data_IF_571356900690
#
_entry.id   IF_571356900690
#
_cell.length_a   1.000
_cell.length_b   1.000
_cell.length_c   1.000
_cell.angle_alpha   90.00
_cell.angle_beta   90.00
_cell.angle_gamma   90.00
#
_symmetry.space_group_name_H-M   'P 1'
#
loop_
_entity.id
_entity.type
_entity.pdbx_description
1 polymer ?
#
# COMPACT_ATOMS: atom_id res chain seq x y z
N UNK A 1 11.97 -18.53 -12.23
CA UNK A 1 11.46 -17.80 -13.40
C UNK A 1 13.02 -17.32 -14.02
N UNK A 2 14.26 -17.84 -13.24
CA UNK A 2 15.52 -17.86 -14.34
C UNK A 2 16.03 -18.62 -15.41
N UNK A 3 14.98 -19.91 -15.49
CA UNK A 3 15.14 -20.89 -16.95
C UNK A 3 14.39 -20.57 -17.74
N UNK A 4 13.25 -19.56 -17.57
CA UNK A 4 12.43 -18.84 -18.56
C UNK A 4 13.02 -17.93 -19.01
N UNK A 5 13.69 -17.11 -18.48
CA UNK A 5 14.41 -15.60 -18.96
C UNK A 5 15.33 -16.29 -19.72
N UNK A 6 16.85 -17.54 -19.33
CA UNK A 6 17.81 -17.94 -20.04
C UNK A 6 17.40 -18.72 -21.33
N UNK A 7 16.07 -19.14 -21.44
CA UNK A 7 15.61 -20.17 -22.44
C UNK A 7 14.72 -18.68 -23.59
N UNK A 8 14.54 -17.54 -23.32
CA UNK A 8 14.49 -16.66 -23.88
C UNK A 8 15.67 -15.47 -24.28
N UNK A 9 16.99 -16.18 -23.96
CA UNK A 9 18.39 -14.96 -23.96
C UNK A 9 17.68 -13.36 -23.26
N UNK A 10 16.94 -13.44 -22.76
CA UNK A 10 17.14 -12.33 -21.88
C UNK A 10 17.77 -11.94 -21.55
N UNK A 11 18.41 -10.08 -21.34
CA UNK A 11 19.88 -9.17 -21.12
C UNK A 11 19.39 -9.01 -19.42
N UNK A 12 20.27 -8.90 -18.70
CA UNK A 12 20.14 -8.30 -17.22
C UNK A 12 18.94 -7.41 -17.15
N UNK A 13 18.98 -6.38 -17.98
CA UNK A 13 18.49 -4.89 -17.64
C UNK A 13 17.14 -5.25 -18.74
N UNK A 14 17.03 -6.33 -19.03
CA UNK A 14 15.42 -6.69 -19.49
C UNK A 14 14.93 -7.50 -18.39
N UNK A 15 15.54 -8.82 -17.59
CA UNK A 15 15.22 -9.23 -16.73
C UNK A 15 14.71 -8.04 -15.40
N UNK A 16 15.32 -7.07 -15.44
CA UNK A 16 15.09 -5.88 -14.61
C UNK A 16 13.89 -5.47 -14.92
N UNK A 17 13.64 -4.92 -15.74
CA UNK A 17 12.51 -4.87 -16.32
C UNK A 17 10.95 -5.19 -16.06
N UNK A 18 11.21 -6.87 -16.31
CA UNK A 18 9.94 -7.53 -16.95
C UNK A 18 9.78 -7.84 -14.67
N UNK A 19 10.28 -8.20 -14.45
CA UNK A 19 10.50 -8.29 -12.62
C UNK A 19 10.26 -6.92 -11.78
N UNK A 20 10.73 -5.75 -11.78
CA UNK A 20 10.56 -4.91 -11.03
C UNK A 20 9.72 -3.78 -11.48
N UNK A 21 9.05 -3.52 -13.21
CA UNK A 21 8.31 -2.90 -13.64
C UNK A 21 7.30 -3.34 -14.08
N UNK A 22 7.60 -4.01 -14.60
CA UNK A 22 5.86 -5.30 -14.91
C UNK A 22 5.57 -6.05 -14.10
N UNK A 23 6.27 -6.76 -13.43
CA UNK A 23 5.74 -8.23 -12.33
C UNK A 23 5.56 -7.47 -10.60
N UNK A 24 6.08 -6.51 -10.83
CA UNK A 24 5.76 -5.42 -9.24
C UNK A 24 6.57 -6.66 -8.25
N UNK A 25 7.36 -6.98 -8.42
CA UNK A 25 8.97 -7.60 -7.42
C UNK A 25 9.52 -6.70 -6.84
N UNK A 26 9.84 -7.07 -5.64
CA UNK A 26 10.69 -6.28 -4.56
C UNK A 26 12.18 -6.14 -4.72
N UNK A 27 12.18 -7.63 -4.53
CA UNK A 27 13.78 -8.14 -4.94
C UNK A 27 13.52 -9.39 -6.17
N UNK A 28 15.00 -9.50 -6.63
CA UNK A 28 15.23 -10.61 -7.31
C UNK A 28 15.31 -12.45 -6.77
N UNK A 29 14.95 -12.44 -5.74
CA UNK A 29 14.24 -13.57 -5.12
C UNK A 29 13.40 -14.65 -5.98
N UNK A 30 12.23 -13.82 -6.85
CA UNK A 30 11.72 -14.65 -7.74
C UNK A 30 12.40 -15.58 -8.69
N UNK A 31 13.41 -15.30 -9.14
CA UNK A 31 14.12 -15.66 -10.35
C UNK A 31 14.79 -16.43 -9.62
N UNK A 32 15.42 -16.81 -8.53
CA UNK A 32 16.10 -18.59 -8.06
C UNK A 32 15.12 -18.94 -7.38
N UNK A 33 13.72 -18.82 -7.08
CA UNK A 33 12.91 -19.23 -5.77
C UNK A 33 12.68 -20.45 -6.48
N UNK A 34 12.27 -21.96 -6.46
CA UNK A 34 11.80 -22.97 -6.73
C UNK A 34 10.24 -22.68 -6.97
N UNK A 35 9.59 -22.97 -7.98
CA UNK A 35 8.01 -22.63 -8.54
C UNK A 35 7.41 -21.82 -8.65
N UNK A 36 7.71 -20.26 -8.14
CA UNK A 36 7.75 -19.45 -8.70
C UNK A 36 7.52 -18.82 -9.99
N UNK A 37 8.03 -19.71 -11.02
CA UNK A 37 7.73 -19.17 -12.48
C UNK A 37 6.49 -18.84 -12.66
N UNK A 38 5.49 -19.82 -12.49
CA UNK A 38 3.69 -19.31 -12.61
C UNK A 38 3.32 -18.49 -12.11
N UNK A 39 3.64 -17.81 -10.52
CA UNK A 39 3.12 -16.49 -10.18
C UNK A 39 3.67 -15.44 -10.98
N UNK A 40 5.26 -15.11 -11.07
CA UNK A 40 5.58 -14.17 -11.98
C UNK A 40 4.61 -13.93 -12.98
N UNK A 41 5.16 -15.38 -14.13
CA UNK A 41 3.80 -15.06 -15.40
C UNK A 41 2.63 -14.69 -14.71
N UNK A 42 1.77 -14.76 -14.18
CA UNK A 42 0.82 -14.10 -13.71
C UNK A 42 1.02 -12.74 -13.45
N UNK A 43 1.50 -12.45 -12.76
CA UNK A 43 1.92 -11.23 -12.49
C UNK A 43 2.16 -10.24 -13.84
N UNK A 44 3.17 -10.69 -14.96
CA UNK A 44 2.93 -10.33 -15.81
C UNK A 44 1.78 -10.06 -16.89
N UNK A 45 1.43 -11.07 -16.86
CA UNK A 45 0.04 -11.25 -17.67
C UNK A 45 -0.71 -10.05 -16.95
N UNK A 46 -1.11 -10.02 -15.66
CA UNK A 46 -1.75 -8.92 -15.04
C UNK A 46 -1.39 -7.52 -15.74
N UNK A 47 0.05 -7.04 -15.15
CA UNK A 47 0.24 -5.83 -15.70
C UNK A 47 0.07 -5.57 -17.62
N UNK A 48 0.12 -7.00 -18.11
CA UNK A 48 -0.55 -6.93 -19.71
C UNK A 48 -1.74 -6.55 -20.12
N UNK A 49 -2.79 -7.34 -19.17
CA UNK A 49 -4.32 -7.07 -19.17
C UNK A 49 -4.49 -5.83 -18.78
N UNK A 50 -4.12 -4.66 -17.61
CA UNK A 50 -4.62 -4.07 -17.42
C UNK A 50 -3.82 -2.61 -18.12
N UNK A 51 -3.20 -2.83 -18.62
CA UNK A 51 -2.40 -1.86 -20.10
C UNK A 51 -3.17 -2.23 -21.22
N UNK A 52 -3.85 -3.24 -21.73
CA UNK A 52 -4.64 -3.35 -22.58
C UNK A 52 -5.98 -2.95 -22.26
N UNK A 53 -6.41 -2.82 -20.93
CA UNK A 53 -7.73 -2.34 -20.74
C UNK A 53 -7.96 -0.85 -20.83
N UNK A 54 -6.95 0.06 -20.57
CA UNK A 54 -6.85 1.34 -20.27
C UNK A 54 -6.07 2.18 -21.19
N UNK A 55 -4.88 1.33 -22.18
CA UNK A 55 -4.05 1.78 -22.86
C UNK A 55 -2.99 2.58 -22.49
N UNK A 56 -2.84 3.57 -21.20
CA UNK A 56 -1.60 4.47 -21.16
C UNK A 56 -0.93 3.57 -20.61
N UNK A 57 -1.59 3.40 -19.01
CA UNK A 57 -0.84 2.85 -18.15
C UNK A 57 -1.67 1.42 -17.64
N UNK A 58 -1.04 0.49 -16.33
CA UNK A 58 -1.54 -0.48 -15.54
C UNK A 58 -2.83 0.24 -14.74
N UNK A 59 -2.17 1.64 -14.37
CA UNK A 59 -2.60 2.15 -12.88
C UNK A 59 -3.20 2.89 -13.16
N UNK A 60 -4.72 2.84 -12.16
CA UNK A 60 -5.33 3.80 -11.74
C UNK A 60 -5.31 4.43 -10.52
N UNK A 61 -5.65 6.13 -10.65
CA UNK A 61 -5.88 6.92 -9.50
C UNK A 61 -7.03 7.48 -9.03
N UNK A 62 -7.49 7.42 -8.13
CA UNK A 62 -8.89 7.86 -7.23
C UNK A 62 -8.27 9.69 -7.59
N UNK A 63 -10.11 10.01 -8.32
CA UNK A 63 -10.07 11.61 -8.15
C UNK A 63 -10.18 11.94 -6.84
N UNK A 64 -9.53 13.50 -6.71
CA UNK A 64 -9.70 13.19 -4.71
C UNK A 64 -8.67 12.70 -4.14
N UNK A 65 -7.81 11.62 -4.63
CA UNK A 65 -6.76 10.75 -4.01
C UNK A 65 -7.37 9.65 -2.87
N UNK A 66 -6.46 9.08 -2.56
CA UNK A 66 -6.50 7.84 -1.91
C UNK A 66 -7.23 7.50 -0.60
N UNK A 67 -7.69 8.92 -0.24
CA UNK A 67 -8.72 9.31 1.37
C UNK A 67 -9.91 9.15 0.98
N UNK A 68 -10.18 8.87 -0.59
CA UNK A 68 -11.51 8.50 -1.29
C UNK A 68 -11.98 6.20 -0.83
N UNK A 69 -10.62 5.64 -1.02
CA UNK A 69 -10.58 4.48 -0.47
C UNK A 69 -11.54 3.95 0.54
N UNK A 70 -10.70 4.91 1.62
CA UNK A 70 -11.07 3.67 2.95
C UNK A 70 -12.92 4.70 3.57
N UNK A 71 -12.98 6.35 2.63
CA UNK A 71 -14.13 6.72 2.89
C UNK A 71 -15.28 5.78 2.07
N UNK A 72 -15.34 5.09 1.07
CA UNK A 72 -15.65 4.15 -0.16
C UNK A 72 -16.30 3.05 0.91
N UNK A 73 -15.16 2.09 1.31
CA UNK A 73 -15.04 1.64 2.35
C UNK A 73 -16.09 1.67 3.46
N UNK A 74 -15.99 2.54 4.44
CA UNK A 74 -16.33 2.65 5.04
C UNK A 74 -18.33 3.40 5.09
N UNK A 75 -18.31 3.82 4.13
CA UNK A 75 -20.14 3.46 3.37
C UNK A 75 -20.24 2.49 3.45
N UNK A 76 -19.72 1.19 2.62
CA UNK A 76 -20.24 0.12 2.46
C UNK A 76 -20.80 -0.03 3.79
N UNK A 77 -19.97 -0.55 4.52
CA UNK A 77 -19.66 -1.02 6.22
C UNK A 77 -21.22 -0.48 6.22
N UNK A 78 -20.83 0.53 6.20
CA UNK A 78 -22.17 1.32 7.06
C UNK A 78 -23.64 1.33 6.37
N UNK A 79 -23.91 0.74 4.84
CA UNK A 79 -24.84 0.08 4.49
C UNK A 79 -25.76 -1.38 4.64
N UNK A 80 -24.47 -2.04 5.36
CA UNK A 80 -25.02 -3.45 5.76
C UNK A 80 -24.71 -3.39 7.06
N UNK A 81 -24.92 -1.90 7.90
CA UNK A 81 -25.19 -1.75 9.54
C UNK A 81 -23.87 -1.42 10.08
N UNK A 82 -23.00 -1.14 9.69
CA UNK A 82 -21.68 -0.78 10.41
C UNK A 82 -21.65 0.30 11.16
N UNK A 83 -21.65 0.65 12.17
CA UNK A 83 -21.49 2.03 13.09
C UNK A 83 -19.64 2.46 12.95
N UNK A 84 -19.57 3.34 12.63
CA UNK A 84 -18.26 4.10 12.26
C UNK A 84 -18.14 5.64 13.52
N UNK A 85 -16.94 5.47 14.25
CA UNK A 85 -16.90 6.09 15.82
C UNK A 85 -15.18 6.96 15.58
N UNK A 86 -15.79 8.07 15.03
CA UNK A 86 -14.09 8.62 15.03
C UNK A 86 -13.91 9.59 16.23
N UNK A 87 -13.05 10.00 16.24
CA UNK A 87 -12.45 10.75 17.06
C UNK A 87 -12.50 10.10 19.15
N UNK A 88 -12.38 8.99 18.58
CA UNK A 88 -12.41 7.87 20.04
C UNK A 88 -11.15 7.27 20.42
N UNK A 89 -10.90 7.33 21.30
CA UNK A 89 -9.64 6.51 22.18
C UNK A 89 -10.09 5.52 22.97
N UNK A 90 -8.99 4.38 22.39
CA UNK A 90 -9.17 3.03 22.57
C UNK A 90 -8.85 2.88 24.22
N UNK A 91 -9.07 3.19 25.35
CA UNK A 91 -8.66 2.62 26.61
C UNK A 91 -7.99 1.93 27.07
N UNK A 92 -8.87 0.33 26.79
CA UNK A 92 -8.58 -0.84 27.18
C UNK A 92 -8.67 -1.73 26.46
N UNK A 93 -8.48 -2.78 25.97
CA UNK A 93 -8.78 -4.31 25.20
C UNK A 93 -8.58 -4.84 26.59
N UNK A 94 -10.43 -5.71 26.33
CA UNK A 94 -11.01 -6.52 27.32
C UNK A 94 -10.09 -7.97 27.00
N UNK A 95 -9.50 -8.98 27.93
CA UNK A 95 -9.71 -10.03 27.93
C UNK A 95 -10.03 -11.36 28.67
N UNK A 96 -10.92 -12.46 28.30
CA UNK A 96 -10.82 -13.57 29.08
C UNK A 96 -9.87 -14.62 28.20
N UNK A 97 -9.25 -14.92 29.83
CA UNK A 97 -8.10 -15.70 29.43
C UNK A 97 -6.56 -14.88 28.65
N UNK A 98 -6.51 -15.94 27.49
CA UNK A 98 -5.75 -15.10 26.41
C UNK A 98 -6.23 -14.90 25.05
N UNK A 99 -7.49 -14.72 25.05
CA UNK A 99 -8.25 -14.41 23.99
C UNK A 99 -9.26 -12.76 24.45
N UNK A 100 -9.23 -12.03 23.29
CA UNK A 100 -9.76 -10.85 23.35
C UNK A 100 -11.40 -11.12 22.99
N UNK A 101 -12.41 -10.08 24.10
CA UNK A 101 -13.94 -10.22 24.15
C UNK A 101 -14.26 -8.80 24.23
N UNK A 102 -13.33 -7.80 23.65
CA UNK A 102 -14.19 -6.63 23.99
C UNK A 102 -12.60 -5.25 23.98
N UNK A 103 -13.63 -4.30 23.84
CA UNK A 103 -12.85 -2.38 24.07
C UNK A 103 -12.93 -2.06 24.86
N UNK A 104 -12.61 -1.19 25.62
CA UNK A 104 -13.30 -0.05 26.53
C UNK A 104 -12.89 1.30 25.83
N UNK A 105 -13.74 2.18 25.39
CA UNK A 105 -13.30 3.49 24.97
C UNK A 105 -13.93 4.54 25.19
N UNK A 106 -12.90 5.75 24.66
CA UNK A 106 -13.78 6.68 25.26
C UNK A 106 -14.25 8.19 23.91
N UNK A 107 -15.27 8.58 23.88
CA UNK A 107 -14.96 9.31 22.76
C UNK A 107 -14.98 10.49 23.13
N UNK A 108 -14.23 11.62 22.70
CA UNK A 108 -13.73 12.55 22.40
C UNK A 108 -14.37 13.87 21.66
N UNK A 109 -14.98 14.93 21.94
CA UNK A 109 -15.86 15.60 21.42
C UNK A 109 -16.69 16.45 21.59
N UNK A 110 -18.22 16.35 21.78
CA UNK A 110 -19.28 17.17 22.60
C UNK A 110 -19.30 16.99 23.61
N UNK A 111 -19.32 15.93 23.77
CA UNK A 111 -19.36 15.45 25.66
C UNK A 111 -18.37 14.28 25.42
N UNK A 112 -18.00 14.40 26.72
CA UNK A 112 -16.98 12.99 26.79
C UNK A 112 -18.22 11.69 27.67
N UNK A 113 -17.77 10.58 26.58
CA UNK A 113 -18.51 9.55 26.67
C UNK A 113 -17.92 8.15 26.73
N UNK A 114 -17.69 7.92 27.64
CA UNK A 114 -17.14 6.15 27.96
C UNK A 114 -18.04 4.85 27.75
N UNK A 115 -18.10 4.17 26.80
CA UNK A 115 -18.48 3.20 26.84
C UNK A 115 -17.25 1.51 26.64
N UNK A 116 -18.56 0.70 27.07
CA UNK A 116 -17.59 -0.86 26.70
C UNK A 116 -18.77 -1.52 25.46
N UNK A 117 -17.53 -2.53 24.76
CA UNK A 117 -18.36 -2.85 23.93
C UNK A 117 -17.27 -4.25 23.58
N UNK A 118 -18.51 -5.53 23.83
CA UNK A 118 -18.10 -6.86 23.34
C UNK A 118 -17.70 -7.33 21.88
N UNK A 119 -16.44 -7.86 21.35
CA UNK A 119 -16.70 -8.15 20.16
C UNK A 119 -15.65 -10.07 19.95
N UNK A 120 -16.45 -10.72 19.28
CA UNK A 120 -15.37 -12.30 19.44
C UNK A 120 -13.89 -11.98 18.74
N UNK A 121 -13.85 -11.20 17.89
CA UNK A 121 -13.00 -10.78 16.75
C UNK A 121 -12.21 -9.32 16.73
N UNK A 122 -11.41 -8.42 16.80
CA UNK A 122 -10.75 -7.56 17.08
C UNK A 122 -9.58 -7.48 15.70
N UNK A 123 -10.02 -6.82 14.92
CA UNK A 123 -9.20 -5.75 13.88
C UNK A 123 -8.65 -5.10 13.88
N UNK A 124 -7.23 -4.08 13.56
CA UNK A 124 -6.65 -3.14 13.31
C UNK A 124 -5.22 -3.08 13.14
N UNK A 125 -5.02 -1.81 12.99
CA UNK A 125 -3.27 -1.44 12.50
C UNK A 125 -2.55 -1.96 13.91
N UNK A 126 -0.90 -1.67 13.71
CA UNK A 126 0.06 -1.82 14.61
C UNK A 126 -0.21 -1.23 15.74
N UNK A 127 -1.01 0.10 15.69
CA UNK A 127 -0.34 1.16 16.83
C UNK A 127 -1.37 1.04 17.59
N UNK A 128 -2.09 0.32 17.65
CA UNK A 128 -3.39 0.12 18.16
C UNK A 128 -3.00 -1.35 19.89
N UNK A 129 -1.66 -1.89 19.21
CA UNK A 129 -1.05 -2.86 19.81
C UNK A 129 0.53 -3.12 19.92
N UNK A 130 0.89 -2.40 20.72
CA UNK A 130 2.46 -1.76 20.21
C UNK A 130 3.50 -3.01 21.23
N UNK A 131 2.60 -4.27 21.48
CA UNK A 131 3.57 -5.40 22.18
C UNK A 131 2.94 -6.61 21.55
N UNK A 132 2.39 -6.54 20.54
CA UNK A 132 1.97 -7.26 19.30
C UNK A 132 2.65 -7.44 17.74
N UNK A 133 3.15 -6.65 17.48
CA UNK A 133 3.67 -5.82 16.04
C UNK A 133 5.21 -5.63 16.68
N UNK A 134 6.47 -5.93 15.77
CA UNK A 134 7.67 -5.38 15.23
C UNK A 134 7.57 -4.94 14.31
N UNK A 135 8.99 -4.04 13.98
CA UNK A 135 9.60 -3.33 13.61
C UNK A 135 10.42 -3.97 12.46
N UNK A 136 9.85 -4.42 11.34
CA UNK A 136 10.66 -5.08 10.29
C UNK A 136 11.54 -4.54 9.43
N UNK A 137 11.32 -2.86 9.70
CA UNK A 137 12.06 -1.90 8.30
C UNK A 137 11.34 -0.61 8.73
N UNK A 138 12.19 0.53 7.84
CA UNK A 138 11.66 1.30 7.75
C UNK A 138 11.52 2.11 6.45
N UNK A 139 10.25 2.67 6.22
CA UNK A 139 9.76 3.74 4.81
C UNK A 139 10.43 5.24 4.57
N UNK A 140 11.13 5.31 3.63
CA UNK A 140 11.42 6.69 3.69
C UNK A 140 10.79 7.21 2.54
N UNK A 141 9.81 8.50 2.77
CA UNK A 141 9.12 9.33 2.20
C UNK A 141 9.27 10.75 1.61
N UNK A 142 9.27 10.94 0.74
CA UNK A 142 9.65 12.88 0.21
C UNK A 142 8.28 13.23 -0.59
N UNK A 143 8.02 13.85 -0.09
CA UNK A 143 6.66 14.39 -0.93
C UNK A 143 7.32 15.94 -1.64
N UNK A 144 7.15 15.98 -2.58
CA UNK A 144 7.79 17.19 -3.69
C UNK A 144 6.40 17.75 -4.53
N UNK A 145 6.71 19.22 -4.13
CA UNK A 145 5.76 19.99 -4.76
C UNK A 145 6.49 20.21 -6.02
N UNK A 146 6.27 20.48 -7.23
CA UNK A 146 6.40 20.95 -9.15
C UNK A 146 5.40 21.36 -9.13
N UNK A 147 6.33 22.52 -10.55
CA UNK A 147 5.32 23.75 -11.37
C UNK A 147 5.77 23.18 -12.83
N UNK A 148 5.91 21.84 -12.75
CA UNK A 148 5.81 20.93 -14.32
C UNK A 148 6.18 19.54 -14.26
N UNK A 149 5.45 18.84 -15.43
CA UNK A 149 5.45 17.68 -15.68
C UNK A 149 7.05 17.19 -15.25
N UNK A 150 7.02 15.78 -15.48
CA UNK A 150 8.35 14.89 -15.34
C UNK A 150 9.03 15.04 -16.49
N UNK A 151 10.31 15.12 -16.40
CA UNK A 151 11.01 14.85 -17.87
C UNK A 151 11.04 13.81 -18.24
N UNK A 152 10.63 13.22 -20.09
CA UNK A 152 10.83 12.38 -20.39
C UNK A 152 9.14 11.31 -20.32
N UNK A 153 7.94 12.13 -19.98
CA UNK A 153 6.52 11.39 -19.82
C UNK A 153 5.82 11.87 -20.77
N UNK A 154 6.24 13.23 -21.89
CA UNK A 154 5.80 13.68 -22.53
C UNK A 154 4.18 14.53 -22.16
N UNK A 155 4.94 14.73 -21.47
CA UNK A 155 4.11 15.41 -20.39
C UNK A 155 2.77 15.59 -19.56
N UNK A 156 3.07 14.26 -19.09
CA UNK A 156 2.18 13.45 -18.68
C UNK A 156 1.39 14.37 -17.03
N UNK A 157 0.21 14.27 -16.69
CA UNK A 157 -0.25 14.65 -16.00
C UNK A 157 -0.38 13.87 -14.65
N UNK A 158 0.26 12.35 -15.17
CA UNK A 158 0.98 11.51 -13.62
C UNK A 158 1.65 10.54 -14.59
N UNK A 159 2.40 9.87 -13.59
CA UNK A 159 3.24 8.74 -14.04
C UNK A 159 3.75 8.26 -12.55
N UNK A 160 4.06 6.75 -13.24
CA UNK A 160 4.35 5.89 -12.13
C UNK A 160 5.99 5.90 -12.80
N UNK A 161 7.25 6.15 -11.90
CA UNK A 161 8.54 5.49 -12.15
C UNK A 161 9.21 4.84 -11.30
N UNK A 162 9.71 3.34 -11.45
CA UNK A 162 10.25 2.83 -10.63
C UNK A 162 11.65 2.48 -11.26
N UNK A 163 12.63 3.03 -10.11
CA UNK A 163 13.87 2.77 -10.61
C UNK A 163 14.65 1.38 -9.66
N UNK A 164 14.54 0.14 -10.59
CA UNK A 164 15.54 -0.59 -10.21
C UNK A 164 16.48 -0.59 -9.01
N UNK A 165 16.37 -1.27 -8.48
CA UNK A 165 17.61 -1.48 -7.00
C UNK A 165 19.30 -1.54 -7.86
N UNK A 166 19.21 -2.34 -8.87
CA UNK A 166 20.23 -2.96 -9.80
C UNK A 166 20.73 -1.57 -10.48
N UNK A 167 20.29 -0.31 -10.94
CA UNK A 167 20.82 0.96 -11.47
C UNK A 167 21.26 1.68 -10.51
N UNK A 168 20.91 1.48 -9.20
CA UNK A 168 21.45 2.49 -8.18
C UNK A 168 22.44 1.82 -7.15
N UNK A 169 22.98 0.88 -7.74
CA UNK A 169 23.28 0.10 -6.42
C UNK A 169 22.61 -0.01 -5.09
N UNK A 170 21.35 -0.32 -4.82
CA UNK A 170 20.49 -0.66 -3.62
C UNK A 170 20.01 -2.38 -3.43
N UNK A 171 19.40 -2.26 -2.40
CA UNK A 171 18.75 -3.79 -2.26
C UNK A 171 17.46 -3.34 -2.51
N UNK A 172 16.93 -2.18 -2.58
CA UNK A 172 15.22 -1.98 -2.84
C UNK A 172 15.25 -0.85 -3.67
N UNK A 173 14.19 -1.21 -4.45
CA UNK A 173 13.62 0.17 -5.36
C UNK A 173 13.45 1.33 -4.86
N UNK A 174 13.36 2.08 -5.63
CA UNK A 174 13.14 3.75 -5.71
C UNK A 174 11.77 3.83 -6.47
N UNK A 175 10.71 3.95 -5.84
CA UNK A 175 9.34 4.16 -6.39
C UNK A 175 8.96 5.97 -6.39
N UNK A 176 8.38 5.93 -7.33
CA UNK A 176 7.73 7.45 -7.91
C UNK A 176 6.49 7.58 -8.40
N UNK A 177 5.57 8.05 -7.62
CA UNK A 177 3.95 8.64 -8.21
C UNK A 177 3.91 9.85 -7.68
N UNK A 178 3.88 10.28 -9.43
CA UNK A 178 3.56 11.55 -9.92
C UNK A 178 1.51 11.93 -10.00
N UNK A 179 1.15 12.65 -9.73
CA UNK A 179 -0.12 13.15 -9.67
C UNK A 179 -0.57 14.71 -9.43
N UNK A 180 -1.29 15.39 -10.71
CA UNK A 180 -1.40 16.58 -10.71
C UNK A 180 -2.83 17.26 -10.53
N UNK A 181 -2.87 18.64 -10.87
CA UNK A 181 -4.68 18.61 -10.28
C UNK A 181 -5.73 18.16 -11.54
N UNK A 182 -5.33 17.13 -12.69
CA UNK A 182 -6.13 16.22 -13.50
C UNK A 182 -7.15 15.25 -12.46
N UNK A 183 -6.38 15.12 -11.06
CA UNK A 183 -6.53 14.63 -10.32
C UNK A 183 -7.33 14.90 -9.14
N UNK A 184 -7.47 16.48 -8.99
CA UNK A 184 -7.83 16.97 -8.16
C UNK A 184 -7.39 16.89 -6.42
N UNK A 185 -6.00 16.72 -6.51
CA UNK A 185 -4.95 16.31 -5.19
C UNK A 185 -4.19 18.06 -5.29
N UNK A 186 -4.19 18.81 -6.08
CA UNK A 186 -3.56 19.83 -6.09
C UNK A 186 -3.99 20.80 -7.04
N UNK A 187 -3.52 22.16 -6.97
CA UNK A 187 -3.95 23.13 -7.43
C UNK A 187 -3.92 23.58 -9.13
N UNK A 188 -4.39 23.89 -10.09
CA UNK A 188 -3.90 24.18 -11.49
C UNK A 188 -2.41 24.42 -11.11
N UNK A 189 -0.89 24.22 -12.45
CA UNK A 189 -0.41 23.93 -12.51
C UNK A 189 0.83 23.46 -11.67
N UNK A 190 0.79 22.39 -10.75
CA UNK A 190 1.31 21.61 -10.19
C UNK A 190 1.38 20.73 -10.05
N UNK A 191 2.30 19.76 -9.77
CA UNK A 191 2.40 18.23 -9.40
C UNK A 191 2.75 18.04 -8.09
N UNK A 192 2.11 17.11 -7.42
CA UNK A 192 2.23 16.08 -6.19
C UNK A 192 3.42 14.89 -6.88
N UNK A 193 4.66 14.95 -6.53
CA UNK A 193 5.48 13.49 -6.79
C UNK A 193 5.67 13.04 -5.78
N UNK A 194 5.72 11.92 -5.33
CA UNK A 194 6.41 11.22 -3.99
C UNK A 194 7.06 9.83 -4.03
N UNK A 195 8.32 10.61 -3.80
CA UNK A 195 9.68 9.38 -3.91
C UNK A 195 10.03 8.53 -2.45
N UNK A 196 9.63 7.33 -2.39
CA UNK A 196 9.92 6.42 -1.75
C UNK A 196 10.51 5.36 -1.78
N UNK A 197 11.12 4.61 -0.78
CA UNK A 197 12.07 3.57 -0.72
C UNK A 197 12.42 2.98 0.60
N UNK A 198 12.52 1.71 0.82
CA UNK A 198 13.34 1.11 2.34
C UNK A 198 14.55 1.78 2.49
N UNK A 199 14.24 1.96 3.39
CA UNK A 199 15.59 2.67 4.39
C UNK A 199 16.18 1.24 4.69
N UNK A 200 17.70 1.28 3.87
CA UNK A 200 19.34 0.16 4.07
C UNK A 200 19.71 0.69 4.97
N UNK A 201 20.09 2.12 5.22
CA UNK A 201 21.20 2.56 6.48
C UNK A 201 20.23 3.27 7.49
N UNK A 202 20.77 3.74 8.87
CA UNK A 202 20.31 3.99 10.06
C UNK A 202 20.72 5.53 10.01
N UNK A 203 21.30 5.86 8.97
CA UNK A 203 21.65 7.35 8.86
C UNK A 203 21.49 8.48 7.51
N UNK A 204 21.70 9.52 6.83
CA UNK A 204 21.42 9.61 5.89
C UNK A 204 20.59 9.47 5.16
N UNK A 205 19.48 9.16 5.49
CA UNK A 205 17.86 9.03 4.57
C UNK A 205 17.92 9.90 3.16
N UNK A 206 17.95 11.18 3.58
CA UNK A 206 17.77 11.67 2.49
C UNK A 206 18.95 11.65 0.84
N UNK A 207 20.01 11.31 1.46
CA UNK A 207 21.13 10.43 0.47
C UNK A 207 20.27 8.92 -0.24
N UNK A 208 19.39 8.37 0.15
CA UNK A 208 18.68 7.24 0.10
C UNK A 208 17.90 7.36 -0.91
N UNK A 209 17.17 8.42 -1.14
CA UNK A 209 16.39 9.04 -1.83
C UNK A 209 16.89 9.94 -3.25
N UNK A 210 18.19 10.22 -2.81
CA UNK A 210 19.02 11.04 -3.63
C UNK A 210 18.42 11.16 -5.16
N UNK A 211 18.56 9.57 -5.97
CA UNK A 211 18.39 9.18 -7.00
C UNK A 211 17.14 9.39 -7.76
N UNK A 212 16.02 9.20 -6.82
CA UNK A 212 14.81 9.75 -7.29
C UNK A 212 14.29 11.19 -7.28
N UNK A 213 14.74 11.98 -6.02
CA UNK A 213 14.83 13.40 -6.22
C UNK A 213 15.36 14.15 -7.73
N UNK A 214 16.53 13.47 -7.82
CA UNK A 214 16.98 13.96 -9.36
C UNK A 214 16.70 13.57 -10.12
N UNK A 215 15.49 12.83 -10.63
CA UNK A 215 14.48 12.62 -11.59
C UNK A 215 13.15 13.43 -11.67
N UNK A 216 13.15 14.35 -10.40
CA UNK A 216 11.85 15.43 -10.75
C UNK A 216 11.97 16.70 -11.21
N UNK A 217 13.23 17.21 -11.07
CA UNK A 217 13.79 18.15 -11.80
C UNK A 217 13.98 19.45 -10.73
N UNK A 218 13.16 20.49 -11.03
CA UNK A 218 13.03 21.97 -9.90
C UNK A 218 12.05 21.81 -8.93
N UNK A 219 12.35 21.06 -8.01
CA UNK A 219 11.48 21.36 -6.92
C UNK A 219 10.97 22.58 -5.98
N UNK A 220 9.53 22.79 -5.72
CA UNK A 220 9.33 23.84 -5.04
C UNK A 220 9.60 23.73 -3.81
N UNK A 221 8.74 22.88 -3.19
CA UNK A 221 8.80 22.59 -1.73
C UNK A 221 9.17 21.15 -1.64
N UNK A 222 9.66 20.58 -0.52
CA UNK A 222 10.11 19.20 -0.01
C UNK A 222 9.77 18.76 1.20
N UNK A 223 8.37 18.40 1.69
CA UNK A 223 8.52 17.48 2.91
C UNK A 223 9.19 15.89 3.06
N UNK A 224 10.15 15.96 3.41
CA UNK A 224 10.57 14.94 4.30
C UNK A 224 10.33 14.78 5.82
N UNK A 225 9.72 13.45 6.20
CA UNK A 225 9.42 13.57 7.80
C UNK A 225 10.66 12.22 7.99
N UNK A 226 10.62 12.15 9.26
CA UNK A 226 11.40 10.98 9.86
C UNK A 226 11.26 9.76 9.20
N UNK A 227 12.12 9.03 9.06
CA UNK A 227 11.59 7.54 8.44
C UNK A 227 10.73 6.56 9.21
N UNK A 228 9.93 6.22 8.44
CA UNK A 228 8.49 5.67 9.15
C UNK A 228 8.40 3.82 9.67
N UNK A 229 8.59 3.81 10.54
CA UNK A 229 8.63 2.46 10.73
C UNK A 229 7.32 1.35 10.51
N UNK A 230 8.10 0.24 9.21
CA UNK A 230 7.08 -0.64 9.35
C UNK A 230 6.92 -1.82 10.22
N UNK A 231 5.53 -1.88 10.63
CA UNK A 231 5.49 -3.00 11.13
C UNK A 231 4.42 -4.34 10.64
N UNK A 232 5.23 -5.74 11.15
CA UNK A 232 4.24 -6.89 10.87
C UNK A 232 3.89 -7.02 12.23
N UNK A 233 2.55 -8.21 12.17
CA UNK A 233 2.16 -8.72 13.74
C UNK A 233 3.24 -9.69 14.39
N UNK A 234 3.10 -9.95 14.99
CA UNK A 234 3.85 -11.32 16.04
C UNK A 234 3.51 -12.53 15.38
N UNK A 235 2.02 -12.52 15.32
CA UNK A 235 1.22 -14.10 15.48
C UNK A 235 0.18 -13.57 14.55
N UNK A 236 -0.64 -14.90 14.46
CA UNK A 236 -1.56 -14.88 12.91
C UNK A 236 -2.72 -14.34 14.10
N UNK A 237 -3.09 -14.27 15.21
CA UNK A 237 -3.91 -13.60 15.80
C UNK A 237 -5.71 -14.58 16.25
N UNK A 238 -4.57 -15.70 15.55
CA UNK A 238 -6.09 -17.18 15.91
C UNK A 238 -5.96 -17.84 17.38
N UNK A 239 -4.87 -17.15 18.54
CA UNK A 239 -4.42 -17.38 19.40
C UNK A 239 -5.68 -16.64 20.23
N UNK A 240 -5.36 -15.27 20.07
CA UNK A 240 -6.05 -14.33 21.15
C UNK A 240 -7.21 -13.57 20.58
N UNK A 241 -7.83 -14.00 19.32
CA UNK A 241 -8.53 -13.49 18.21
C UNK A 241 -8.36 -11.67 18.02
N UNK A 242 -7.06 -11.45 17.79
CA UNK A 242 -6.62 -10.08 17.81
C UNK A 242 -5.37 -10.14 16.42
N UNK A 243 -6.20 -9.93 14.87
CA UNK A 243 -5.60 -9.84 14.07
C UNK A 243 -5.58 -8.56 13.18
N UNK A 244 -4.09 -8.25 13.44
CA UNK A 244 -3.50 -7.21 12.73
C UNK A 244 -3.00 -6.50 12.00
N UNK A 245 -2.92 -6.11 11.11
CA UNK A 245 -2.40 -5.63 9.93
C UNK A 245 -1.09 -5.35 9.46
N UNK A 246 0.17 -5.36 9.01
CA UNK A 246 0.76 -5.10 7.99
C UNK A 246 0.88 -2.97 7.98
N UNK A 247 2.23 -2.59 8.33
CA UNK A 247 2.08 -1.42 7.73
C UNK A 247 2.10 -1.08 6.17
N UNK A 248 1.87 -0.31 5.54
CA UNK A 248 2.36 0.33 4.14
C UNK A 248 3.29 0.29 4.00
N UNK A 249 4.14 -0.81 3.12
CA UNK A 249 5.13 -0.83 2.42
C UNK A 249 5.59 0.73 1.50
N UNK A 250 6.96 0.37 0.92
CA UNK A 250 7.38 1.40 -0.29
C UNK A 250 6.84 1.90 -1.48
N UNK A 251 6.13 0.58 -1.76
CA UNK A 251 5.76 0.46 -3.04
C UNK A 251 4.79 1.42 -3.06
N UNK A 252 4.84 1.72 -4.46
CA UNK A 252 3.63 2.37 -5.16
C UNK A 252 2.27 2.43 -5.87
N UNK A 253 2.06 0.68 -5.97
CA UNK A 253 0.74 -0.16 -6.01
C UNK A 253 0.19 -0.56 -4.59
N UNK A 254 -1.06 -0.94 -4.62
CA UNK A 254 -1.80 -1.72 -3.50
C UNK A 254 -1.67 -3.81 -3.90
N UNK A 255 -1.02 -3.88 -4.31
CA UNK A 255 -0.63 -5.24 -4.46
C UNK A 255 -0.80 -6.64 -3.09
N UNK A 256 0.31 -5.65 -2.15
CA UNK A 256 0.70 -6.43 -1.23
C UNK A 256 0.05 -5.57 -0.24
N UNK A 257 -1.16 -4.60 -0.15
CA UNK A 257 -1.83 -4.01 0.90
C UNK A 257 -3.00 -5.21 0.87
N UNK A 258 -3.48 -5.56 -0.81
CA UNK A 258 -4.37 -6.39 -1.05
C UNK A 258 -4.37 -7.64 -0.65
N UNK A 259 -2.84 -8.70 -0.88
CA UNK A 259 -2.36 -9.70 -0.48
C UNK A 259 -2.49 -9.54 1.41
N UNK A 260 -2.31 -8.51 2.02
CA UNK A 260 -2.64 -8.57 3.95
C UNK A 260 -4.20 -8.39 3.89
N UNK A 261 -4.67 -7.72 3.22
CA UNK A 261 -6.59 -8.10 3.32
C UNK A 261 -6.97 -9.39 3.19
N UNK A 262 -6.55 -10.04 2.17
CA UNK A 262 -6.89 -11.46 2.11
C UNK A 262 -6.42 -12.33 2.84
N UNK A 263 -5.22 -12.20 3.71
CA UNK A 263 -4.37 -12.93 4.87
C UNK A 263 -4.88 -12.90 5.56
N UNK A 264 -5.43 -11.41 6.24
CA UNK A 264 -6.21 -11.12 7.95
C UNK A 264 -7.51 -11.67 7.09
N UNK A 265 -8.06 -11.67 6.21
CA UNK A 265 -10.17 -12.21 6.23
C UNK A 265 -9.63 -13.76 6.38
N UNK A 266 -8.52 -14.34 5.66
CA UNK A 266 -8.25 -16.28 5.92
C UNK A 266 -7.73 -16.03 7.33
N UNK A 267 -7.29 -15.37 7.94
CA UNK A 267 -6.82 -15.80 9.59
C UNK A 267 -8.15 -15.37 10.49
N UNK A 268 -8.97 -14.33 9.96
CA UNK A 268 -10.13 -14.33 11.06
C UNK A 268 -11.29 -15.00 10.94
N UNK A 269 -11.34 -15.28 9.39
CA UNK A 269 -12.98 -15.93 9.42
C UNK A 269 -12.66 -17.84 8.59
N UNK A 270 -11.44 -17.70 8.77
CA UNK A 270 -11.12 -19.23 8.38
C UNK A 270 -11.22 -19.61 7.37
N UNK A 271 -11.91 -18.72 6.37
CA UNK A 271 -11.68 -19.26 4.91
C UNK A 271 -11.62 -17.81 3.53
N UNK A 272 -11.12 -18.20 2.33
CA UNK A 272 -10.66 -17.16 1.19
C UNK A 272 -11.54 -16.70 1.44
N UNK A 273 -11.23 -15.13 0.94
CA UNK A 273 -11.68 -14.14 0.28
C UNK A 273 -12.31 -14.68 -1.32
N UNK A 274 -13.74 -14.69 -1.18
CA UNK A 274 -14.30 -15.20 -2.68
C UNK A 274 -15.06 -13.55 -3.14
N UNK A 275 -14.63 -12.64 -3.62
CA UNK A 275 -15.05 -11.49 -4.12
C UNK A 275 -15.95 -11.85 -5.51
N UNK A 276 -15.92 -12.63 -6.02
CA UNK A 276 -16.74 -12.94 -7.72
C UNK A 276 -18.24 -12.76 -7.08
N UNK A 277 -18.89 -12.60 -8.21
CA UNK A 277 -20.63 -12.64 -7.62
C UNK A 277 -21.32 -11.57 -6.31
N UNK A 278 -20.11 -11.23 -5.68
CA UNK A 278 -20.60 -10.11 -4.66
C UNK A 278 -21.63 -9.02 -5.12
N UNK A 279 -21.80 -8.71 -6.05
CA UNK A 279 -22.46 -7.74 -6.43
C UNK A 279 -23.70 -7.69 -7.52
N UNK A 280 -23.78 -9.30 -7.67
CA UNK A 280 -25.37 -9.69 -7.73
C UNK A 280 -26.25 -9.77 -6.93
N UNK A 281 -26.95 -8.90 -6.97
CA UNK A 281 -27.82 -8.54 -6.22
C UNK A 281 -27.93 -7.13 -5.09
N UNK A 282 -26.53 -6.23 -5.23
CA UNK A 282 -26.29 -4.72 -4.85
C UNK A 282 -27.63 -3.64 -6.30
N UNK A 283 -28.32 -2.96 -5.83
CA UNK A 283 -29.00 -2.39 -5.91
C UNK A 283 -28.43 -1.11 -5.65
N UNK A 284 -27.23 -0.71 -6.41
CA UNK A 284 -26.41 0.54 -6.37
C UNK A 284 -27.56 1.79 -6.33
N UNK A 285 -27.94 2.72 -5.64
CA UNK A 285 -29.22 3.73 -6.24
C UNK A 285 -27.97 4.36 -7.31
N UNK A 286 -29.50 4.84 -8.40
CA UNK A 286 -28.67 5.06 -9.88
C UNK A 286 -28.16 6.94 -9.38
N UNK A 287 -26.71 7.20 -9.21
CA UNK A 287 -26.49 8.80 -9.77
C UNK A 287 -27.28 9.59 -10.09
N UNK A 288 -28.25 9.84 -9.18
CA UNK A 288 -28.49 11.53 -9.68
C UNK A 288 -27.83 12.43 -10.24
#
# INVERSE_FOLDING_TARGET
>A
MKDVYDKFGLEATTKDFIGHAMALYLTDDYITTPGQAPEAIQRIRLYGNSVARYGKSPYIYPLYGLGELPQGFARLSAIYGGTYMLNTNIDEIQYEGDKAVGIEATMTGVEEMKFKTKAKMILGDPSYFPNKAKVVGHVLRAICILKHPLAGTNDADSAQLIIPQSQVGRKNDIYIACVSSAHNVCPKGYWIAIVSTIAETSANHHVELQAGLDRLGKIEEQFMGPPIPIYEPLEDGTKDNIFISKSYDATSHFETTTDDVKDIYRRATGEELKVEGLREGIQVAEEQ
#
